data_IF_501745220207
#
_entry.id   IF_501745220207
#
_cell.length_a   1.000
_cell.length_b   1.000
_cell.length_c   1.000
_cell.angle_alpha   90.00
_cell.angle_beta   90.00
_cell.angle_gamma   90.00
#
_symmetry.space_group_name_H-M   'P 1'
#
loop_
_entity.id
_entity.type
_entity.pdbx_description
1 polymer ?
#
# COMPACT_ATOMS: atom_id res chain seq x y z
N UNK A 1 3.92 0.47 2.68
CA UNK A 1 2.76 0.66 3.30
C UNK A 1 1.68 -0.54 2.74
N UNK A 2 0.92 -0.99 3.05
CA UNK A 2 0.45 -2.52 3.12
C UNK A 2 -0.96 -2.17 3.62
N UNK A 3 -1.89 -2.57 2.82
CA UNK A 3 -3.13 -2.73 3.61
C UNK A 3 -3.97 -4.24 2.86
N UNK A 4 -4.80 -4.75 4.00
CA UNK A 4 -5.58 -6.00 2.68
C UNK A 4 -7.07 -5.59 2.55
N UNK A 5 -7.30 -4.45 2.48
CA UNK A 5 -8.51 -3.91 2.28
C UNK A 5 -8.90 -4.11 0.51
N UNK A 6 -10.34 -4.52 0.20
CA UNK A 6 -10.32 -4.11 -1.24
C UNK A 6 -9.82 -4.98 -1.85
N UNK A 7 -9.26 -6.68 -1.85
CA UNK A 7 -8.40 -7.50 -2.73
C UNK A 7 -8.78 -7.45 -3.86
N UNK A 8 -7.69 -7.17 -4.70
CA UNK A 8 -8.26 -7.47 -6.24
C UNK A 8 -8.55 -5.89 -6.94
N UNK A 9 -8.63 -4.83 -6.01
CA UNK A 9 -9.14 -3.83 -6.02
C UNK A 9 -10.62 -4.14 -6.29
N UNK A 10 -11.21 -4.59 -5.75
CA UNK A 10 -12.44 -4.66 -5.59
C UNK A 10 -13.14 -4.39 -4.06
N UNK A 11 -14.38 -3.24 -4.03
CA UNK A 11 -14.51 -2.97 -2.65
C UNK A 11 -15.35 -3.67 -2.33
N UNK A 12 -14.97 -4.47 -0.76
CA UNK A 12 -15.78 -4.73 0.10
C UNK A 12 -16.41 -4.35 1.00
N UNK A 13 -17.04 -5.43 1.97
CA UNK A 13 -18.08 -4.06 2.87
C UNK A 13 -16.80 -4.29 4.25
N UNK A 14 -17.16 -3.54 5.01
CA UNK A 14 -16.34 -3.03 6.20
C UNK A 14 -15.48 -3.68 7.19
N UNK A 15 -16.53 -5.30 7.29
CA UNK A 15 -16.06 -6.00 8.37
C UNK A 15 -15.46 -6.73 7.99
N UNK A 16 -15.32 -7.31 6.85
CA UNK A 16 -14.79 -8.40 5.82
C UNK A 16 -13.06 -7.36 5.74
N UNK A 17 -13.28 -6.35 5.12
CA UNK A 17 -12.10 -5.33 5.37
C UNK A 17 -11.18 -5.64 6.78
N UNK A 18 -11.88 -5.16 7.39
CA UNK A 18 -11.37 -4.83 9.08
C UNK A 18 -10.60 -6.65 9.32
N UNK A 19 -11.64 -7.41 9.07
CA UNK A 19 -10.90 -8.88 9.46
C UNK A 19 -9.90 -9.31 8.76
N UNK A 20 -9.71 -8.53 7.28
CA UNK A 20 -8.64 -8.90 6.53
C UNK A 20 -7.39 -8.14 7.07
N UNK A 21 -7.31 -7.04 7.78
CA UNK A 21 -6.95 -6.20 8.33
C UNK A 21 -5.99 -6.79 8.97
N UNK A 22 -6.89 -6.90 10.47
CA UNK A 22 -6.69 -7.98 11.56
C UNK A 22 -5.32 -9.13 11.29
N UNK A 23 -6.01 -10.20 10.25
CA UNK A 23 -5.03 -10.61 9.64
C UNK A 23 -3.67 -10.38 8.66
N UNK A 24 -3.52 -9.58 8.15
CA UNK A 24 -2.08 -8.63 8.29
C UNK A 24 -1.29 -7.72 9.10
N UNK A 25 -1.90 -7.40 10.01
CA UNK A 25 -1.44 -6.94 11.35
C UNK A 25 -0.55 -8.41 11.88
N UNK A 26 -1.52 -9.15 12.39
CA UNK A 26 -1.33 -10.78 12.89
C UNK A 26 0.16 -11.54 12.25
N UNK A 27 0.18 -11.46 10.64
CA UNK A 27 1.08 -11.87 9.61
C UNK A 27 2.56 -10.84 10.00
N UNK A 28 2.65 -9.80 10.18
CA UNK A 28 3.66 -8.92 10.65
C UNK A 28 4.36 -8.92 11.69
N UNK A 29 3.94 -10.49 12.19
CA UNK A 29 4.72 -10.79 13.95
C UNK A 29 5.24 -9.60 14.48
N UNK A 30 4.74 -8.97 15.02
CA UNK A 30 5.08 -7.96 16.19
C UNK A 30 6.35 -6.95 15.33
N UNK A 31 6.42 -6.95 13.90
CA UNK A 31 7.51 -5.81 13.64
C UNK A 31 6.33 -4.71 13.44
N UNK A 32 7.51 -3.25 14.06
CA UNK A 32 7.19 -2.08 14.24
C UNK A 32 6.17 -1.57 13.22
N UNK A 33 5.10 -1.12 13.43
CA UNK A 33 4.04 -0.48 12.25
C UNK A 33 3.59 0.99 12.79
N UNK A 34 3.26 1.73 11.77
CA UNK A 34 3.09 2.89 12.06
C UNK A 34 1.29 3.23 11.72
N UNK A 35 0.38 3.26 12.08
CA UNK A 35 -0.84 3.05 10.99
C UNK A 35 -1.22 4.43 10.28
N UNK A 36 -1.94 4.23 9.41
CA UNK A 36 -2.22 5.07 8.39
C UNK A 36 -3.48 5.07 7.62
N UNK A 37 -3.75 5.84 7.07
CA UNK A 37 -5.01 5.79 5.77
C UNK A 37 -4.27 5.35 4.29
N UNK A 38 -4.85 4.96 3.58
CA UNK A 38 -4.90 5.23 1.92
C UNK A 38 -5.83 5.18 1.33
N UNK A 39 -6.46 5.93 0.49
CA UNK A 39 -7.38 6.81 -0.62
C UNK A 39 -7.94 7.14 0.17
N UNK A 40 -9.46 7.53 0.34
CA UNK A 40 -10.16 8.61 0.01
C UNK A 40 -12.19 8.18 0.26
N UNK A 41 -12.68 8.55 0.96
CA UNK A 41 -14.02 8.56 0.28
C UNK A 41 -14.63 7.27 0.74
N UNK A 42 -14.81 6.61 -0.05
CA UNK A 42 -15.86 5.12 -0.32
C UNK A 42 -14.31 4.16 -0.64
N UNK A 43 -13.38 4.44 -0.89
CA UNK A 43 -11.83 3.86 -1.07
C UNK A 43 -10.82 4.27 0.29
N UNK A 44 -11.40 4.88 1.34
CA UNK A 44 -11.03 5.05 1.93
C UNK A 44 -10.40 3.51 3.34
N UNK A 45 -8.87 3.06 2.99
CA UNK A 45 -8.64 2.29 3.49
C UNK A 45 -7.52 2.14 4.87
N UNK A 46 -8.13 1.61 6.15
CA UNK A 46 -7.11 1.17 7.19
C UNK A 46 -5.80 0.64 6.30
N UNK A 47 -4.54 1.36 6.67
CA UNK A 47 -3.47 0.83 6.25
C UNK A 47 -1.87 0.80 7.00
N UNK A 48 -1.24 0.04 6.93
CA UNK A 48 0.11 0.32 7.94
C UNK A 48 1.32 0.34 7.03
N UNK A 49 2.35 1.28 7.81
CA UNK A 49 3.76 1.11 7.18
C UNK A 49 4.56 0.55 8.32
N UNK A 50 5.23 -0.05 7.41
CA UNK A 50 5.68 -1.58 8.54
C UNK A 50 7.65 -1.03 8.25
N UNK A 51 8.32 -0.22 9.33
CA UNK A 51 9.52 0.11 9.48
C UNK A 51 10.31 -1.41 8.50
N UNK A 52 11.53 -1.57 8.36
CA UNK A 52 12.62 -2.39 8.04
C UNK A 52 12.16 -3.45 7.53
N UNK A 53 10.90 -3.46 6.94
CA UNK A 53 10.45 -4.45 5.35
C UNK A 53 10.93 -4.81 4.53
N UNK A 54 11.74 -5.55 3.49
CA UNK A 54 12.00 -5.53 2.85
C UNK A 54 11.17 -5.30 1.53
N UNK A 55 11.81 -4.92 0.36
CA UNK A 55 10.70 -4.44 -0.70
C UNK A 55 10.02 -5.59 -1.16
N UNK A 56 10.65 -7.07 -1.62
CA UNK A 56 10.37 -8.65 -1.55
C UNK A 56 9.28 -8.99 -1.08
N UNK A 57 9.44 -8.78 0.98
CA UNK A 57 8.62 -9.36 2.07
C UNK A 57 7.62 -8.48 1.67
N UNK A 58 7.85 -7.54 1.64
CA UNK A 58 6.16 -6.45 1.43
C UNK A 58 5.35 -6.67 -0.11
N UNK A 59 5.93 -7.16 -1.17
CA UNK A 59 5.50 -7.36 -2.16
C UNK A 59 4.92 -9.01 -1.99
N UNK A 60 5.36 -9.98 -1.25
CA UNK A 60 5.43 -10.99 -1.33
C UNK A 60 3.53 -11.18 0.16
N UNK A 61 3.72 -10.29 0.87
CA UNK A 61 3.04 -9.86 1.82
C UNK A 61 1.78 -9.38 1.36
N UNK A 62 1.85 -8.73 0.26
CA UNK A 62 1.05 -7.95 -0.84
C UNK A 62 0.18 -8.42 -1.13
N UNK A 63 0.47 -9.57 -2.27
CA UNK A 63 0.04 -11.09 -2.94
C UNK A 63 -0.53 -11.85 -1.89
N UNK A 64 -0.10 -12.05 -0.92
CA UNK A 64 -0.77 -12.87 -0.09
C UNK A 64 -2.07 -12.37 0.58
N UNK A 65 -2.42 -11.33 0.76
CA UNK A 65 -3.83 -10.29 1.05
C UNK A 65 -4.14 -9.86 -0.04
N UNK A 66 -4.07 -10.43 -1.04
CA UNK A 66 -4.59 -9.97 -2.43
C UNK A 66 -4.48 -8.80 -2.86
N UNK A 67 -3.64 -8.00 -2.76
CA UNK A 67 -2.83 -6.53 -3.00
C UNK A 67 -2.40 -6.77 -4.58
N UNK A 68 -2.61 -5.85 -5.50
CA UNK A 68 -2.54 -5.49 -6.98
C UNK A 68 -1.03 -5.05 -6.22
N UNK A 69 -0.97 -4.04 -5.84
CA UNK A 69 0.48 -3.89 -5.34
C UNK A 69 0.06 -3.14 -3.91
N UNK A 70 1.58 -2.67 -3.33
CA UNK A 70 2.25 -2.10 -2.10
C UNK A 70 3.09 -0.72 -2.52
N UNK A 71 3.23 0.17 -1.45
CA UNK A 71 3.81 1.30 -1.28
C UNK A 71 5.30 1.34 -0.95
N UNK A 72 6.24 1.15 -1.53
CA UNK A 72 7.45 1.04 -0.36
C UNK A 72 8.28 2.40 -0.81
N UNK A 73 9.03 2.96 0.28
CA UNK A 73 9.87 4.09 0.45
C UNK A 73 10.78 4.01 1.17
N UNK A 74 12.15 4.44 1.01
CA UNK A 74 12.96 4.80 1.73
C UNK A 74 13.42 6.26 1.29
N UNK A 75 13.37 7.08 2.59
CA UNK A 75 13.76 8.44 2.96
C UNK A 75 12.80 9.64 1.40
N UNK A 76 13.36 10.32 0.45
CA UNK A 76 12.43 11.12 -0.17
C UNK A 76 12.00 9.87 -1.71
N UNK A 77 11.89 9.09 -1.30
CA UNK A 77 11.86 7.72 -2.83
C UNK A 77 10.98 7.15 -2.32
N UNK A 78 9.72 6.92 -3.61
CA UNK A 78 8.43 6.01 -3.30
C UNK A 78 8.90 4.99 -4.67
N UNK A 79 8.01 3.94 -4.19
CA UNK A 79 7.47 2.99 -5.43
C UNK A 79 6.54 2.26 -5.26
N UNK A 80 5.73 2.39 -6.21
CA UNK A 80 4.63 1.68 -6.22
C UNK A 80 4.77 0.14 -6.98
N UNK A 81 4.63 -1.29 -6.04
CA UNK A 81 5.51 -2.19 -6.44
C UNK A 81 3.81 -3.12 -6.46
N UNK A 82 4.07 -3.53 -8.14
CA UNK A 82 3.09 -4.39 -8.09
C UNK A 82 3.54 -5.27 -7.84
N UNK A 83 2.52 -6.31 -7.17
CA UNK A 83 2.61 -7.75 -6.35
C UNK A 83 2.65 -8.76 -7.64
N UNK A 84 3.24 -9.72 -7.42
CA UNK A 84 3.00 -10.54 -8.73
C UNK A 84 2.04 -11.65 -8.14
N UNK A 85 1.36 -12.60 -8.93
CA UNK A 85 1.05 -13.40 -8.37
C UNK A 85 1.53 -14.33 -7.35
N UNK A 86 0.93 -15.05 -5.87
CA UNK A 86 2.09 -15.86 -5.06
C UNK A 86 2.28 -17.25 -6.17
N UNK A 87 3.87 -17.16 -5.83
CA UNK A 87 4.80 -17.99 -6.61
C UNK A 87 4.90 -17.94 -8.14
N UNK A 88 4.38 -16.86 -8.68
CA UNK A 88 4.71 -16.52 -9.62
C UNK A 88 5.75 -15.31 -10.01
N UNK A 89 6.40 -15.71 -10.72
CA UNK A 89 7.63 -14.30 -11.28
C UNK A 89 6.76 -13.39 -12.23
N UNK A 90 7.44 -11.61 -10.98
CA UNK A 90 7.41 -10.59 -12.23
C UNK A 90 6.81 -9.47 -11.13
N UNK A 91 7.53 -9.40 -9.93
CA UNK A 91 7.15 -8.21 -9.47
C UNK A 91 7.97 -7.02 -10.12
N UNK A 92 6.54 -6.30 -10.11
CA UNK A 92 6.92 -4.62 -11.53
C UNK A 92 7.43 -3.41 -10.32
N UNK A 93 8.71 -2.50 -10.42
CA UNK A 93 8.16 -1.76 -9.97
C UNK A 93 8.33 -0.02 -10.60
N UNK A 94 7.55 1.02 -10.06
CA UNK A 94 7.54 1.80 -11.08
C UNK A 94 7.94 3.63 -9.46
N UNK A 95 8.93 3.91 -10.04
CA UNK A 95 9.51 5.00 -9.19
C UNK A 95 9.00 6.33 -9.32
N UNK A 96 8.80 6.49 -7.92
CA UNK A 96 8.62 7.88 -7.60
C UNK A 96 9.16 8.74 -6.67
N UNK A 97 9.51 10.18 -7.17
CA UNK A 97 10.24 10.93 -6.40
C UNK A 97 8.77 12.00 -4.94
N UNK A 98 9.11 11.31 -3.59
CA UNK A 98 8.30 12.04 -3.34
C UNK A 98 8.53 13.69 -3.00
N UNK A 99 7.22 14.42 -2.99
CA UNK A 99 7.25 15.58 -2.78
C UNK A 99 6.35 16.08 -1.34
N UNK A 100 7.16 17.04 -0.77
CA UNK A 100 5.91 17.82 0.38
C UNK A 100 4.72 18.42 0.13
N UNK A 101 4.26 18.06 0.27
CA UNK A 101 3.01 19.24 -0.06
C UNK A 101 2.38 19.67 1.25
N UNK A 102 2.67 21.42 1.02
CA UNK A 102 2.25 22.14 2.56
C UNK A 102 0.96 21.71 2.89
N UNK A 103 0.78 21.32 4.04
CA UNK A 103 -0.63 21.17 4.89
C UNK A 103 -1.34 22.32 4.99
N UNK A 104 -2.15 22.78 3.96
CA UNK A 104 -3.03 23.82 3.98
C UNK A 104 -3.46 23.75 2.78
N UNK A 105 -2.96 23.77 1.87
CA UNK A 105 -4.01 23.81 0.47
C UNK A 105 -4.73 22.93 -0.61
N UNK A 106 -5.95 23.10 -1.03
CA UNK A 106 -7.07 21.86 -1.39
C UNK A 106 -6.21 21.63 -2.73
N UNK A 107 -6.73 20.07 -2.43
CA UNK A 107 -6.82 19.31 -3.72
C UNK A 107 -5.32 18.98 -4.14
N UNK A 108 -5.38 17.09 -3.98
CA UNK A 108 -3.97 16.79 -4.96
C UNK A 108 -3.80 17.50 -7.15
N UNK A 109 -2.68 18.10 -6.66
CA UNK A 109 -2.49 19.10 -8.10
C UNK A 109 -2.68 17.66 -8.96
N UNK A 110 -3.41 17.45 -9.84
CA UNK A 110 -3.35 16.49 -11.22
C UNK A 110 -2.09 17.14 -12.04
N UNK A 111 -1.08 16.70 -12.27
CA UNK A 111 0.42 16.92 -12.83
C UNK A 111 -0.54 16.64 -14.31
N UNK A 112 0.03 17.72 -15.18
CA UNK A 112 -0.34 17.90 -16.84
C UNK A 112 0.32 16.77 -16.95
N UNK A 113 -0.26 16.00 -18.12
CA UNK A 113 0.50 14.81 -18.65
C UNK A 113 2.17 15.67 -19.71
N UNK A 114 2.51 14.46 -18.98
CA UNK A 114 3.96 14.84 -19.78
C UNK A 114 3.79 15.20 -21.48
N UNK A 115 4.45 15.77 -22.17
CA UNK A 115 4.17 16.47 -23.59
C UNK A 115 4.75 15.19 -24.30
#
# INVERSE_FOLDING_TARGET
MLTAWNPGGQLQDAERNAAAQARLIAALHGRPVVPGVNGEGRWREESVIVDGITLRDAADLGARFGQLAVLYGVGRRAALVWCGVPGGSGMRVERAWLASVPTGGAGWPILPPDD
#
